data_IF_364894302169
#
_entry.id   IF_364894302169
#
_cell.length_a   1.000
_cell.length_b   1.000
_cell.length_c   1.000
_cell.angle_alpha   90.00
_cell.angle_beta   90.00
_cell.angle_gamma   90.00
#
_symmetry.space_group_name_H-M   'P 1'
#
loop_
_entity.id
_entity.type
_entity.pdbx_description
1 polymer ?
#
# COMPACT_ATOMS: atom_id res chain seq x y z
N UNK A 1 -7.56 -9.41 -13.35
CA UNK A 1 -8.14 -8.10 -12.51
C UNK A 1 -9.00 -7.60 -11.94
N UNK A 2 -9.55 -7.02 -10.57
CA UNK A 2 -10.42 -6.68 -9.77
C UNK A 2 -10.16 -5.35 -9.94
N UNK A 3 -11.59 -4.02 -9.67
CA UNK A 3 -11.06 -3.24 -9.16
C UNK A 3 -11.43 -3.24 -7.27
N UNK A 4 -10.51 -2.10 -7.04
CA UNK A 4 -10.93 -2.02 -5.75
C UNK A 4 -10.91 -0.09 -5.19
N UNK A 5 -11.32 -0.18 -4.33
CA UNK A 5 -11.84 1.14 -3.88
C UNK A 5 -11.42 1.38 -2.55
N UNK A 6 -10.03 1.72 -1.97
CA UNK A 6 -9.46 2.14 -0.90
C UNK A 6 -9.60 3.05 -0.56
N UNK A 7 -10.68 3.81 -0.08
CA UNK A 7 -10.76 4.87 0.64
C UNK A 7 -12.01 5.78 -0.91
N UNK A 8 -10.82 6.93 -1.33
CA UNK A 8 -11.95 7.40 -2.40
C UNK A 8 -10.92 7.10 -3.78
N UNK A 9 -10.44 6.68 -3.99
CA UNK A 9 -9.67 6.31 -4.63
C UNK A 9 -9.65 4.56 -5.53
N UNK A 10 -9.76 4.88 -6.51
CA UNK A 10 -10.18 3.59 -7.50
C UNK A 10 -8.93 2.68 -8.33
N UNK A 11 -8.64 1.58 -8.31
CA UNK A 11 -7.46 1.04 -9.04
C UNK A 11 -7.68 -0.67 -9.06
N UNK A 12 -6.85 -0.74 -10.73
CA UNK A 12 -7.19 -2.06 -10.51
C UNK A 12 -5.90 -3.02 -9.83
N UNK A 13 -6.27 -4.43 -9.07
CA UNK A 13 -5.25 -5.38 -8.90
C UNK A 13 -5.54 -6.85 -9.30
N UNK A 14 -4.75 -7.33 -9.15
CA UNK A 14 -4.50 -9.17 -10.01
C UNK A 14 -5.43 -9.56 -8.46
N UNK A 15 -6.47 -10.42 -9.46
CA UNK A 15 -7.16 -11.35 -8.23
C UNK A 15 -6.42 -12.19 -7.27
N UNK A 16 -5.07 -12.86 -7.46
CA UNK A 16 -4.55 -13.33 -6.56
C UNK A 16 -3.66 -12.21 -5.35
N UNK A 17 -3.28 -11.21 -6.12
CA UNK A 17 -2.39 -10.48 -5.59
C UNK A 17 -3.61 -10.27 -4.12
N UNK A 18 -5.12 -9.55 -4.53
CA UNK A 18 -6.04 -9.16 -3.77
C UNK A 18 -5.94 -10.11 -2.80
N UNK A 19 -6.23 -11.43 -2.88
CA UNK A 19 -6.30 -12.36 -1.81
C UNK A 19 -5.40 -12.75 -0.57
N UNK A 20 -4.33 -12.78 -1.49
CA UNK A 20 -3.01 -12.56 -0.40
C UNK A 20 -2.93 -11.30 0.79
N UNK A 21 -3.51 -10.11 -0.14
CA UNK A 21 -3.64 -9.13 0.66
C UNK A 21 -4.90 -8.70 2.08
N UNK A 22 -5.40 -9.60 1.27
CA UNK A 22 -6.70 -9.84 2.40
C UNK A 22 -6.36 -10.94 3.42
N UNK A 23 -5.35 -11.87 3.19
CA UNK A 23 -4.82 -12.73 4.22
C UNK A 23 -4.00 -12.00 4.96
N UNK A 24 -2.82 -11.05 4.45
CA UNK A 24 -2.49 -10.15 5.41
C UNK A 24 -3.15 -9.74 6.29
N UNK A 25 -4.31 -8.09 5.79
CA UNK A 25 -4.89 -7.62 6.66
C UNK A 25 -5.84 -8.32 7.80
N UNK A 26 -6.25 -10.00 7.53
CA UNK A 26 -6.51 -10.37 8.24
C UNK A 26 -5.83 -11.27 9.81
N UNK A 27 -4.38 -11.40 8.89
CA UNK A 27 -3.46 -11.97 9.94
C UNK A 27 -2.69 -10.62 10.63
N UNK A 28 -2.58 -9.30 10.17
CA UNK A 28 -2.14 -8.24 11.08
C UNK A 28 -3.14 -7.65 11.80
N UNK A 29 -4.56 -7.65 11.79
CA UNK A 29 -5.38 -7.17 12.67
C UNK A 29 -6.26 -8.36 13.71
N UNK A 30 -5.92 -9.72 13.54
CA UNK A 30 -6.93 -10.67 14.23
C UNK A 30 -5.38 -11.57 14.86
N UNK A 31 -4.40 -11.56 14.14
CA UNK A 31 -3.69 -12.88 14.61
C UNK A 31 -2.51 -11.80 15.54
N UNK A 32 -2.23 -11.15 15.89
CA UNK A 32 -1.11 -10.75 15.86
C UNK A 32 0.05 -10.40 15.22
N UNK A 33 -0.12 -10.65 13.73
CA UNK A 33 1.40 -11.05 13.16
C UNK A 33 1.68 -9.93 12.59
N UNK A 34 3.53 -9.87 12.34
CA UNK A 34 3.55 -8.59 11.55
C UNK A 34 3.91 -9.19 9.86
N UNK A 35 3.96 -7.75 9.56
CA UNK A 35 3.92 -7.96 7.84
C UNK A 35 5.06 -7.05 7.11
N UNK A 36 5.98 -7.77 6.28
CA UNK A 36 6.92 -6.74 5.89
C UNK A 36 6.95 -7.61 4.22
N UNK A 37 6.70 -6.54 3.59
CA UNK A 37 7.29 -6.83 2.01
C UNK A 37 8.24 -6.12 1.57
N UNK A 38 9.45 -7.23 1.01
CA UNK A 38 10.32 -6.20 0.01
C UNK A 38 9.87 -6.51 -1.88
N UNK A 39 10.26 -5.38 -2.31
CA UNK A 39 9.54 -5.07 -3.67
C UNK A 39 11.58 -4.60 -4.56
N UNK A 40 11.96 -5.33 -5.11
CA UNK A 40 12.90 -4.92 -5.67
C UNK A 40 13.17 -5.32 -7.32
N UNK A 41 13.83 -4.65 -7.90
CA UNK A 41 13.76 -4.90 -8.96
C UNK A 41 14.44 -4.17 -10.02
N UNK A 42 14.35 -3.40 -11.49
CA UNK A 42 14.67 -2.24 -12.30
C UNK A 42 14.46 -0.87 -12.08
N UNK A 43 14.85 0.09 -12.21
CA UNK A 43 14.45 1.25 -12.04
C UNK A 43 13.30 1.85 -12.97
N UNK A 44 12.31 2.19 -13.14
CA UNK A 44 11.34 2.54 -13.80
C UNK A 44 10.21 1.26 -13.78
N UNK A 45 10.83 0.10 -13.05
CA UNK A 45 9.60 -0.61 -13.32
C UNK A 45 8.62 -0.79 -12.58
N UNK A 46 7.84 0.35 -11.94
CA UNK A 46 6.80 0.24 -11.12
C UNK A 46 6.86 0.06 -9.65
N UNK A 47 7.75 -0.27 -9.24
CA UNK A 47 8.35 -0.82 -7.63
C UNK A 47 7.28 0.02 -6.88
N UNK A 48 7.83 1.71 -7.03
CA UNK A 48 7.30 2.70 -5.74
C UNK A 48 5.21 2.23 -5.92
N UNK A 49 5.05 2.40 -7.51
CA UNK A 49 3.17 2.11 -7.64
C UNK A 49 2.76 0.80 -6.64
N UNK A 50 3.54 -0.21 -7.26
CA UNK A 50 3.21 -1.46 -6.80
C UNK A 50 3.39 -1.26 -5.00
N UNK A 51 4.35 -0.74 -4.72
CA UNK A 51 3.90 -0.64 -2.72
C UNK A 51 3.22 0.27 -2.70
N UNK A 52 2.73 1.54 -2.98
CA UNK A 52 1.66 2.54 -2.62
C UNK A 52 0.45 1.69 -2.53
N UNK A 53 0.25 1.57 -3.86
CA UNK A 53 -0.91 0.49 -4.31
C UNK A 53 -1.30 -0.43 -2.98
N UNK A 54 -0.58 -1.47 -2.64
CA UNK A 54 -0.36 -2.65 -1.60
C UNK A 54 -0.98 -2.02 -0.44
N UNK A 55 0.10 -0.69 -0.28
CA UNK A 55 -0.03 -0.12 1.25
C UNK A 55 -1.27 0.72 1.36
N UNK A 56 -2.14 1.45 0.41
CA UNK A 56 -3.04 2.13 0.10
C UNK A 56 -4.10 1.17 0.46
N UNK A 57 -4.38 -0.12 -0.46
CA UNK A 57 -5.66 -1.36 -0.04
C UNK A 57 -5.19 -1.90 1.34
N UNK A 58 -4.61 -1.93 1.99
CA UNK A 58 -4.23 -2.29 3.07
C UNK A 58 -4.47 -1.45 4.20
N UNK A 59 -4.56 -0.73 3.98
CA UNK A 59 -4.61 0.82 5.00
C UNK A 59 -5.93 1.43 4.89
N UNK A 60 -7.20 1.17 4.06
CA UNK A 60 -7.72 1.65 3.47
C UNK A 60 -7.75 2.65 2.92
N UNK A 61 -6.90 2.91 2.00
CA UNK A 61 -6.56 4.55 1.85
C UNK A 61 -6.07 5.36 2.15
N UNK A 62 -6.00 4.87 3.75
CA UNK A 62 -4.78 5.99 4.89
C UNK A 62 -3.67 6.29 4.30
N UNK A 63 -2.86 5.30 3.39
CA UNK A 63 -1.52 5.53 3.20
C UNK A 63 -1.55 5.59 2.07
N UNK A 64 -1.03 6.73 1.50
CA UNK A 64 -0.57 7.35 0.31
C UNK A 64 0.76 7.48 -0.18
N UNK A 65 0.89 8.26 -1.25
CA UNK A 65 2.93 8.25 -1.86
C UNK A 65 3.04 9.82 -0.73
N UNK A 66 2.01 10.43 -0.43
CA UNK A 66 2.17 12.36 0.07
C UNK A 66 2.60 11.58 1.63
N UNK A 67 2.18 10.76 2.29
CA UNK A 67 2.92 10.02 3.57
C UNK A 67 4.02 9.31 3.54
N UNK A 68 4.99 9.51 2.01
CA UNK A 68 6.30 8.89 2.33
C UNK A 68 6.76 10.22 1.35
N UNK A 69 7.19 10.61 0.30
CA UNK A 69 7.40 11.40 -0.18
C UNK A 69 6.83 12.74 0.21
N UNK A 70 7.84 13.43 0.82
CA UNK A 70 7.53 14.95 1.32
C UNK A 70 8.69 15.41 1.54
N UNK A 71 8.77 17.01 0.76
CA UNK A 71 9.73 17.92 1.34
C UNK A 71 10.18 18.14 2.95
N UNK A 72 11.10 18.89 3.15
CA UNK A 72 11.51 19.50 4.28
C UNK A 72 10.32 19.94 5.42
N UNK A 73 9.43 21.19 4.60
CA UNK A 73 8.58 22.17 4.89
C UNK A 73 7.43 21.42 5.79
N UNK A 74 6.98 20.22 4.85
CA UNK A 74 6.09 19.18 4.82
C UNK A 74 6.38 18.40 5.62
N UNK A 75 7.47 18.00 5.97
CA UNK A 75 8.17 17.16 7.02
C UNK A 75 7.89 17.77 8.57
N UNK A 76 8.43 19.60 8.58
CA UNK A 76 8.26 20.01 9.62
C UNK A 76 6.65 20.10 10.48
N UNK A 77 5.69 20.19 9.52
CA UNK A 77 4.49 19.66 9.47
C UNK A 77 3.88 18.82 10.33
N UNK A 78 4.59 18.07 10.19
CA UNK A 78 3.95 16.27 11.04
C UNK A 78 4.42 16.34 12.48
N UNK A 79 5.19 17.36 12.60
CA UNK A 79 5.97 17.11 14.23
C UNK A 79 5.01 17.72 15.10
#
# INVERSE_FOLDING_TARGET
MVIVTPGDKEFYIDGYMKENLDHVKDAVLNKINMYCQLIDGRTGGGKSTLAVQMASYLTDGKLSVDDVCFNTEQFLTRL
#
